data_IF_558125773010
#
_entry.id   IF_558125773010
#
_cell.length_a   1.000
_cell.length_b   1.000
_cell.length_c   1.000
_cell.angle_alpha   90.00
_cell.angle_beta   90.00
_cell.angle_gamma   90.00
#
_symmetry.space_group_name_H-M   'P 1'
#
loop_
_entity.id
_entity.type
_entity.pdbx_description
1 polymer ?
#
# COMPACT_ATOMS: atom_id res chain seq x y z
N UNK A 1 19.68 12.07 15.79
CA UNK A 1 18.27 12.85 16.11
C UNK A 1 17.10 12.97 15.17
N UNK A 2 16.78 11.89 15.25
CA UNK A 2 15.38 11.66 14.02
C UNK A 2 14.28 10.94 14.39
N UNK A 3 14.61 9.95 15.84
CA UNK A 3 13.10 9.70 16.82
C UNK A 3 12.10 10.10 16.54
N UNK A 4 11.73 11.09 16.84
CA UNK A 4 10.14 11.97 16.70
C UNK A 4 9.62 11.88 15.84
N UNK A 5 9.32 11.39 14.30
CA UNK A 5 8.33 11.49 13.87
C UNK A 5 7.42 10.14 13.67
N UNK A 6 7.98 8.88 14.05
CA UNK A 6 7.55 7.48 13.93
C UNK A 6 6.71 7.47 14.91
N UNK A 7 7.25 8.11 16.48
CA UNK A 7 6.71 7.97 17.70
C UNK A 7 5.71 8.83 17.79
N UNK A 8 5.10 9.59 16.75
CA UNK A 8 4.15 11.17 16.62
C UNK A 8 2.96 9.98 16.03
N UNK A 9 3.00 9.33 14.96
CA UNK A 9 2.31 8.71 14.21
C UNK A 9 1.75 7.41 14.86
N UNK A 10 2.32 6.68 15.52
CA UNK A 10 2.15 5.72 16.67
C UNK A 10 1.26 6.06 17.44
N UNK A 11 1.68 6.83 18.26
CA UNK A 11 0.82 7.55 19.44
C UNK A 11 -0.54 8.30 18.84
N UNK A 12 -0.27 9.03 17.62
CA UNK A 12 -2.19 9.42 17.19
C UNK A 12 -2.59 8.34 16.29
N UNK A 13 -1.96 7.40 15.91
CA UNK A 13 -2.84 5.85 15.87
C UNK A 13 -3.23 5.03 17.09
N UNK A 14 -2.49 4.86 17.87
CA UNK A 14 -2.66 3.93 19.49
C UNK A 14 -3.75 4.89 20.14
N UNK A 15 -3.47 6.38 20.09
CA UNK A 15 -4.88 7.23 20.94
C UNK A 15 -6.15 7.13 20.31
N UNK A 16 -6.37 6.65 18.91
CA UNK A 16 -7.62 6.73 18.65
C UNK A 16 -8.17 5.33 18.42
N UNK A 17 -7.46 4.44 18.60
CA UNK A 17 -7.79 2.93 18.91
C UNK A 17 -8.06 2.49 20.62
N UNK A 18 -7.65 3.29 21.60
CA UNK A 18 -8.05 3.60 23.28
C UNK A 18 -9.54 4.47 23.07
N UNK A 19 -9.40 5.21 22.02
CA UNK A 19 -11.01 6.03 21.92
C UNK A 19 -12.24 5.34 21.21
N UNK A 20 -12.07 4.31 21.09
CA UNK A 20 -13.11 3.92 19.90
C UNK A 20 -13.38 2.21 20.79
N UNK A 21 -12.82 1.88 22.27
CA UNK A 21 -13.55 1.54 23.32
C UNK A 21 -14.20 2.07 24.12
N UNK A 22 -14.60 3.16 23.73
CA UNK A 22 -15.48 4.19 24.88
C UNK A 22 -16.60 4.83 23.97
N UNK A 23 -16.33 4.75 22.72
CA UNK A 23 -17.25 6.01 21.92
C UNK A 23 -18.65 4.95 21.42
N UNK A 24 -18.92 4.01 22.12
CA UNK A 24 -20.46 3.65 21.94
C UNK A 24 -21.25 4.91 23.29
N UNK A 25 -20.92 5.82 22.44
CA UNK A 25 -22.38 7.14 23.38
C UNK A 25 -23.73 6.02 23.66
N UNK A 26 -24.26 5.97 22.72
CA UNK A 26 -25.38 4.94 22.97
C UNK A 26 -25.74 3.91 23.69
N UNK A 27 -24.45 2.73 24.45
CA UNK A 27 -24.64 2.37 25.84
C UNK A 27 -24.24 3.05 26.82
N UNK A 28 -23.20 4.05 27.07
CA UNK A 28 -23.76 5.31 27.94
C UNK A 28 -24.47 6.15 27.94
N UNK A 29 -25.62 6.12 27.29
CA UNK A 29 -26.63 6.61 27.12
C UNK A 29 -27.80 5.73 27.86
N UNK A 30 -27.95 4.72 27.26
CA UNK A 30 -28.75 3.91 27.63
C UNK A 30 -28.48 3.11 29.22
N UNK A 31 -27.11 2.84 30.06
CA UNK A 31 -26.92 2.62 30.92
C UNK A 31 -27.07 4.03 31.69
N UNK A 32 -26.40 5.13 31.31
CA UNK A 32 -27.00 6.22 31.99
C UNK A 32 -28.19 6.36 32.34
N UNK A 33 -29.04 6.18 31.22
CA UNK A 33 -30.99 6.22 31.49
C UNK A 33 -31.27 5.61 32.32
N UNK A 34 -31.05 4.17 31.95
CA UNK A 34 -31.39 2.86 33.08
C UNK A 34 -31.10 3.14 34.41
N UNK A 35 -29.52 3.69 34.94
CA UNK A 35 -29.35 4.01 36.06
C UNK A 35 -29.81 4.93 36.54
N UNK A 36 -29.87 6.30 35.83
CA UNK A 36 -30.87 7.43 36.11
C UNK A 36 -32.27 7.34 36.56
N UNK A 37 -33.07 6.25 35.77
CA UNK A 37 -34.20 6.18 36.11
C UNK A 37 -34.69 5.09 37.05
N UNK A 38 -33.80 4.22 37.27
CA UNK A 38 -33.99 3.10 38.59
C UNK A 38 -33.18 4.18 39.84
N UNK A 39 -32.87 5.11 39.69
CA UNK A 39 -32.09 5.88 41.18
C UNK A 39 -33.26 6.84 41.62
N UNK A 40 -33.93 7.45 40.39
CA UNK A 40 -34.42 8.56 40.68
C UNK A 40 -36.26 8.45 40.51
N UNK A 41 -36.88 7.11 39.86
CA UNK A 41 -37.82 6.42 40.45
C UNK A 41 -37.78 5.02 40.60
N UNK A 42 -37.47 4.60 41.45
CA UNK A 42 -37.20 2.99 42.52
C UNK A 42 -38.68 2.46 42.15
N UNK A 43 -39.90 2.64 41.95
CA UNK A 43 -40.60 2.36 42.41
C UNK A 43 -41.93 3.37 41.41
N UNK A 44 -41.94 3.35 40.14
CA UNK A 44 -42.84 4.08 39.42
C UNK A 44 -44.05 4.15 39.58
N UNK A 45 -44.40 2.78 39.58
CA UNK A 45 -45.94 2.20 39.78
C UNK A 45 -45.79 1.34 41.11
N UNK A 46 -47.13 0.95 42.14
CA UNK A 46 -47.40 0.30 43.12
C UNK A 46 -46.71 -1.10 43.23
N UNK A 47 -47.19 -1.85 42.07
CA UNK A 47 -46.98 -2.99 41.54
C UNK A 47 -45.64 -3.58 40.98
N UNK A 48 -44.67 -2.34 40.79
CA UNK A 48 -43.65 -2.90 40.23
C UNK A 48 -42.94 -3.73 41.08
N UNK A 49 -42.30 -4.88 40.78
CA UNK A 49 -41.74 -6.16 41.06
C UNK A 49 -40.08 -5.69 40.26
N UNK A 50 -39.08 -6.08 41.42
CA UNK A 50 -38.01 -6.22 40.91
C UNK A 50 -37.17 -7.15 39.35
N UNK A 51 -38.29 -8.39 39.27
CA UNK A 51 -38.62 -8.76 37.94
C UNK A 51 -38.49 -8.14 36.65
N UNK A 52 -39.16 -7.27 36.97
CA UNK A 52 -39.36 -6.40 35.54
C UNK A 52 -38.55 -5.34 35.03
N UNK A 53 -37.29 -5.06 35.75
CA UNK A 53 -35.78 -4.83 35.48
C UNK A 53 -35.10 -5.60 34.51
N UNK A 54 -35.27 -7.05 35.03
CA UNK A 54 -34.61 -8.15 34.22
C UNK A 54 -35.01 -8.52 33.08
N UNK A 55 -36.39 -8.52 32.98
CA UNK A 55 -37.56 -7.95 31.68
C UNK A 55 -37.03 -7.13 30.74
N UNK A 56 -37.12 -6.12 31.77
CA UNK A 56 -36.85 -4.91 30.19
C UNK A 56 -35.53 -4.90 30.28
N UNK A 57 -34.37 -5.05 30.88
CA UNK A 57 -33.14 -5.48 30.26
C UNK A 57 -32.74 -6.62 29.04
N UNK A 58 -33.89 -7.72 29.35
CA UNK A 58 -33.70 -8.42 28.02
C UNK A 58 -34.20 -8.01 26.87
N UNK A 59 -35.37 -7.29 26.96
CA UNK A 59 -35.99 -6.28 26.05
C UNK A 59 -35.24 -5.75 25.00
N UNK A 60 -34.60 -4.72 26.18
CA UNK A 60 -33.50 -4.01 25.61
C UNK A 60 -32.19 -4.77 25.05
N UNK A 61 -31.54 -5.81 24.95
CA UNK A 61 -31.13 -6.82 24.56
C UNK A 61 -31.47 -7.58 23.29
N UNK A 62 -32.85 -7.92 23.45
CA UNK A 62 -33.07 -8.18 22.30
C UNK A 62 -33.09 -7.15 21.21
N UNK A 63 -33.56 -6.13 21.61
CA UNK A 63 -33.33 -4.57 20.76
C UNK A 63 -32.44 -4.23 20.10
N UNK A 64 -31.27 -4.85 20.86
CA UNK A 64 -29.81 -4.59 20.55
C UNK A 64 -29.21 -5.36 19.31
N UNK A 65 -29.40 -6.48 19.74
CA UNK A 65 -29.56 -7.81 18.43
C UNK A 65 -29.81 -7.23 17.31
N UNK A 66 -31.33 -6.78 17.34
CA UNK A 66 -32.28 -6.72 16.29
C UNK A 66 -31.57 -5.16 15.70
N UNK A 67 -31.35 -4.15 16.11
CA UNK A 67 -30.98 -3.00 15.55
C UNK A 67 -29.30 -3.32 15.41
N UNK A 68 -28.40 -3.97 15.94
CA UNK A 68 -27.39 -4.82 15.41
C UNK A 68 -27.37 -4.81 13.97
N UNK A 69 -28.47 -5.45 13.45
CA UNK A 69 -29.14 -5.92 11.88
C UNK A 69 -28.87 -4.97 10.62
N UNK A 70 -29.71 -3.91 12.07
CA UNK A 70 -29.89 -2.50 10.39
C UNK A 70 -28.37 -2.08 10.33
N UNK A 71 -27.54 -2.07 10.94
CA UNK A 71 -26.10 -1.14 11.25
C UNK A 71 -24.99 -2.12 9.06
N UNK A 72 -26.25 -2.38 8.71
CA UNK A 72 -25.86 -3.05 7.31
C UNK A 72 -25.41 -1.13 6.57
N UNK A 73 -25.77 -0.05 6.60
CA UNK A 73 -25.55 1.20 6.21
C UNK A 73 -24.09 1.81 6.52
N UNK A 74 -23.89 1.08 7.55
CA UNK A 74 -22.51 1.62 7.88
C UNK A 74 -21.29 1.11 7.27
N UNK A 75 -21.26 -1.01 7.43
CA UNK A 75 -20.03 -0.99 6.35
C UNK A 75 -20.37 -0.69 5.25
N UNK A 76 -21.35 -0.51 4.38
CA UNK A 76 -21.98 0.08 3.13
C UNK A 76 -21.15 1.89 2.96
N UNK A 77 -20.96 2.36 3.74
CA UNK A 77 -20.49 3.76 3.80
C UNK A 77 -18.91 3.62 4.14
N UNK A 78 -18.68 2.69 5.24
CA UNK A 78 -16.78 2.84 5.15
C UNK A 78 -16.40 2.22 4.12
N UNK A 79 -17.05 0.79 3.11
CA UNK A 79 -16.83 0.12 1.85
C UNK A 79 -16.54 1.57 0.84
N UNK A 80 -17.62 2.22 0.69
CA UNK A 80 -18.03 3.87 0.26
C UNK A 80 -16.38 4.69 -0.08
N UNK A 81 -16.22 4.84 1.59
CA UNK A 81 -15.66 5.76 1.67
C UNK A 81 -14.06 5.07 0.99
N UNK A 82 -13.97 4.20 1.38
CA UNK A 82 -12.29 2.76 0.92
C UNK A 82 -12.48 2.87 -0.69
N UNK A 83 -13.49 2.70 -1.20
CA UNK A 83 -13.40 2.87 -2.34
C UNK A 83 -13.50 3.89 -3.31
N UNK A 84 -13.93 4.99 -2.41
CA UNK A 84 -13.75 6.12 -3.17
C UNK A 84 -12.15 7.13 -2.97
N UNK A 85 -11.48 6.37 -2.31
CA UNK A 85 -10.31 6.51 -2.06
C UNK A 85 -9.03 6.20 -2.91
N UNK A 86 -9.68 4.88 -4.04
CA UNK A 86 -8.74 4.23 -4.73
C UNK A 86 -8.10 5.43 -5.94
N UNK A 87 -7.16 5.82 -6.20
CA UNK A 87 -6.73 6.54 -7.13
C UNK A 87 -7.28 6.13 -8.61
N UNK A 88 -7.29 6.96 -9.16
CA UNK A 88 -7.70 6.67 -10.73
C UNK A 88 -6.37 5.99 -11.38
N UNK A 89 -6.45 4.83 -12.06
CA UNK A 89 -5.03 4.78 -12.63
C UNK A 89 -4.72 5.97 -13.39
N UNK A 90 -3.82 6.00 -13.69
CA UNK A 90 -2.32 7.49 -14.03
C UNK A 90 -2.62 6.74 -15.28
N UNK A 91 -3.43 7.26 -17.13
CA UNK A 91 -2.89 7.11 -18.35
C UNK A 91 -1.75 6.16 -18.68
N UNK A 92 -1.62 4.74 -18.43
CA UNK A 92 -0.13 3.99 -18.69
C UNK A 92 -0.31 4.18 -20.12
N UNK A 93 0.80 4.41 -20.59
CA UNK A 93 0.52 4.32 -22.17
C UNK A 93 1.34 2.94 -22.63
N UNK A 94 1.82 2.22 -21.86
CA UNK A 94 2.11 0.69 -22.71
C UNK A 94 1.10 -0.31 -22.18
N UNK A 95 0.15 -0.92 -22.80
CA UNK A 95 -0.30 -1.83 -23.29
C UNK A 95 -0.53 -2.87 -22.44
N UNK A 96 1.04 -3.40 -22.36
CA UNK A 96 1.52 -4.49 -21.20
C UNK A 96 1.18 -3.99 -20.04
N UNK A 97 1.79 -3.09 -19.41
CA UNK A 97 1.42 -2.66 -17.54
C UNK A 97 0.09 -2.31 -17.88
N UNK A 98 -0.92 -1.89 -18.74
CA UNK A 98 -2.10 -1.53 -18.06
C UNK A 98 -2.94 -2.64 -18.06
N UNK A 99 -2.78 -4.13 -19.03
CA UNK A 99 -3.56 -4.95 -19.06
C UNK A 99 -3.00 -5.71 -17.27
N UNK A 100 -1.83 -5.49 -16.42
CA UNK A 100 -1.25 -6.25 -15.56
C UNK A 100 -2.71 -5.34 -14.51
N UNK A 101 -2.46 -4.03 -14.58
CA UNK A 101 -3.33 -3.26 -13.85
C UNK A 101 -4.54 -3.23 -13.85
N UNK A 102 -5.35 -3.73 -14.82
CA UNK A 102 -7.14 -4.16 -14.89
C UNK A 102 -6.62 -5.17 -14.33
N UNK A 103 -5.81 -6.42 -14.33
CA UNK A 103 -6.10 -7.69 -14.02
C UNK A 103 -6.16 -7.48 -12.57
N UNK A 104 -5.36 -6.97 -11.59
CA UNK A 104 -5.55 -6.29 -10.68
C UNK A 104 -6.60 -5.60 -9.85
N UNK A 105 -7.16 -5.24 -10.33
CA UNK A 105 -8.34 -4.43 -10.44
C UNK A 105 -9.24 -5.24 -11.05
N UNK A 106 -9.70 -6.13 -11.50
CA UNK A 106 -10.20 -7.41 -11.64
C UNK A 106 -10.72 -8.51 -10.53
N UNK A 107 -9.40 -8.40 -9.89
CA UNK A 107 -9.09 -9.16 -8.12
C UNK A 107 -9.48 -8.30 -7.44
N UNK A 108 -9.35 -7.03 -7.56
CA UNK A 108 -10.33 -6.15 -6.15
C UNK A 108 -12.00 -6.71 -6.54
N UNK A 109 -12.04 -6.18 -7.52
CA UNK A 109 -13.49 -6.12 -7.81
C UNK A 109 -13.96 -7.33 -7.56
N UNK A 110 -13.72 -8.32 -7.87
CA UNK A 110 -14.21 -9.95 -7.28
C UNK A 110 -14.14 -10.30 -5.67
N UNK A 111 -13.17 -9.95 -4.85
CA UNK A 111 -12.95 -9.44 -3.73
C UNK A 111 -14.52 -8.77 -2.82
N UNK A 112 -14.69 -7.66 -3.49
CA UNK A 112 -15.49 -6.75 -2.85
C UNK A 112 -16.82 -7.06 -3.45
N UNK A 113 -16.69 -8.11 -4.23
CA UNK A 113 -18.43 -8.60 -4.68
C UNK A 113 -18.52 -9.85 -3.59
N UNK A 114 -17.92 -10.59 -3.45
CA UNK A 114 -17.45 -11.63 -2.84
C UNK A 114 -17.86 -11.21 -1.36
N UNK A 115 -17.77 -10.29 -0.82
CA UNK A 115 -17.69 -9.92 0.51
C UNK A 115 -18.99 -9.17 0.51
N UNK A 116 -19.53 -8.10 -0.27
CA UNK A 116 -20.70 -7.28 0.01
C UNK A 116 -21.78 -8.44 0.47
N UNK A 117 -21.70 -9.93 -0.49
CA UNK A 117 -22.64 -10.96 -0.58
C UNK A 117 -22.33 -11.83 0.92
N UNK A 118 -21.62 -11.32 1.66
CA UNK A 118 -21.05 -12.05 2.82
C UNK A 118 -21.96 -11.43 4.39
N UNK A 119 -22.96 -12.35 4.94
CA UNK A 119 -23.28 -12.12 6.26
C UNK A 119 -22.69 -10.96 7.34
N UNK A 120 -23.32 -10.14 7.94
CA UNK A 120 -22.38 -9.62 8.88
C UNK A 120 -21.96 -10.53 10.26
N UNK A 121 -21.06 -10.52 10.48
CA UNK A 121 -20.49 -10.89 11.55
C UNK A 121 -18.38 -10.93 11.40
N UNK A 122 -17.82 -11.37 12.69
CA UNK A 122 -16.69 -10.95 12.55
C UNK A 122 -16.33 -11.61 11.52
N UNK A 123 -16.23 -12.75 11.14
CA UNK A 123 -15.36 -12.98 9.66
C UNK A 123 -15.46 -11.86 8.64
N UNK A 124 -17.11 -11.30 8.38
CA UNK A 124 -16.71 -10.04 7.69
C UNK A 124 -16.04 -8.78 7.64
N UNK A 125 -15.72 -8.59 9.34
CA UNK A 125 -15.15 -7.56 10.02
C UNK A 125 -13.78 -7.88 10.11
N UNK A 126 -13.08 -8.73 9.89
CA UNK A 126 -11.63 -9.22 9.40
C UNK A 126 -11.17 -9.36 8.09
N UNK A 127 -12.30 -9.52 7.26
CA UNK A 127 -12.16 -9.46 5.71
C UNK A 127 -12.21 -8.20 5.27
N UNK A 128 -12.98 -7.30 6.02
CA UNK A 128 -13.08 -5.90 5.92
C UNK A 128 -11.60 -5.29 6.24
N UNK A 129 -10.93 -5.69 7.22
CA UNK A 129 -9.74 -5.26 7.73
C UNK A 129 -8.59 -5.60 6.57
N UNK A 130 -8.42 -6.68 5.64
CA UNK A 130 -7.96 -6.91 4.43
C UNK A 130 -7.67 -6.25 3.69
N UNK A 131 -9.15 -5.73 3.32
CA UNK A 131 -9.47 -4.63 1.99
C UNK A 131 -7.94 -3.61 2.17
N UNK A 132 -8.08 -3.25 3.61
CA UNK A 132 -7.31 -2.34 3.73
C UNK A 132 -5.61 -2.54 2.92
N UNK A 133 -5.29 -3.90 3.23
CA UNK A 133 -3.72 -4.53 3.23
C UNK A 133 -3.67 -5.11 1.64
N UNK A 134 -4.98 -4.84 1.04
CA UNK A 134 -5.45 -4.96 -0.66
C UNK A 134 -5.23 -4.25 -1.19
N UNK A 135 -6.05 -3.18 -0.66
CA UNK A 135 -6.05 -1.22 -1.45
C UNK A 135 -4.24 -0.54 -1.86
N UNK A 136 -3.77 -1.08 -0.09
CA UNK A 136 -2.37 -0.69 -0.31
C UNK A 136 -1.68 -1.35 -1.19
N UNK A 137 -1.55 -2.67 -1.32
CA UNK A 137 -0.81 -3.95 -2.38
C UNK A 137 -1.37 -3.08 -3.69
N UNK A 138 -2.26 -3.19 -3.87
CA UNK A 138 -2.71 -2.39 -5.54
C UNK A 138 -2.11 -1.24 -5.79
N UNK A 139 -2.30 0.07 -4.92
CA UNK A 139 -1.43 1.03 -5.16
C UNK A 139 0.26 1.29 -4.90
N UNK A 140 0.62 0.25 -4.66
CA UNK A 140 2.10 -0.55 -4.72
C UNK A 140 2.20 -0.62 -6.57
N UNK A 141 1.65 -1.57 -7.00
CA UNK A 141 1.30 -2.25 -8.39
C UNK A 141 1.06 -1.25 -9.32
N UNK A 142 0.44 -0.01 -9.19
CA UNK A 142 -0.03 1.02 -9.80
C UNK A 142 1.38 1.35 -9.96
N UNK A 143 1.77 1.74 -8.66
CA UNK A 143 3.06 3.25 -8.65
C UNK A 143 4.54 2.32 -9.52
N UNK A 144 4.79 1.00 -9.37
CA UNK A 144 5.50 -0.17 -10.05
C UNK A 144 5.69 0.10 -11.71
N UNK A 145 3.87 -0.36 -12.06
CA UNK A 145 3.75 -0.11 -13.29
C UNK A 145 3.91 1.05 -14.25
N UNK A 146 3.32 2.11 -13.11
CA UNK A 146 3.63 3.64 -13.87
C UNK A 146 5.08 4.16 -13.91
N UNK A 147 5.79 3.90 -12.60
CA UNK A 147 7.27 3.99 -13.00
C UNK A 147 8.41 3.13 -14.08
N UNK A 148 7.47 2.15 -14.40
CA UNK A 148 7.90 1.42 -15.73
C UNK A 148 7.71 1.75 -17.17
N UNK A 149 6.37 2.15 -16.73
CA UNK A 149 5.93 3.19 -18.14
C UNK A 149 6.83 4.14 -18.48
N UNK A 150 6.91 5.07 -17.52
CA UNK A 150 7.53 6.08 -17.57
C UNK A 150 9.17 5.97 -18.25
N UNK A 151 9.93 5.16 -17.40
CA UNK A 151 11.05 4.32 -18.06
C UNK A 151 10.77 4.13 -19.30
N UNK A 152 10.23 2.99 -19.84
CA UNK A 152 9.46 2.55 -21.08
C UNK A 152 10.00 3.76 -22.25
N UNK A 153 9.34 4.99 -21.95
CA UNK A 153 9.50 5.97 -22.90
C UNK A 153 9.80 7.14 -22.60
N UNK A 154 11.07 7.03 -22.01
CA UNK A 154 12.19 8.03 -21.49
C UNK A 154 13.08 7.62 -22.47
N UNK A 155 12.96 9.42 -23.71
CA UNK A 155 13.94 9.23 -25.26
C UNK A 155 14.80 9.60 -24.38
N UNK A 156 15.16 10.55 -23.16
CA UNK A 156 16.12 11.34 -23.15
C UNK A 156 17.19 10.15 -22.22
N UNK A 157 16.66 9.19 -21.77
CA UNK A 157 17.84 7.92 -21.03
C UNK A 157 18.14 7.34 -22.43
N UNK A 158 17.33 6.73 -23.16
CA UNK A 158 17.75 6.31 -24.59
C UNK A 158 19.09 6.72 -25.12
N UNK A 159 18.36 7.74 -25.56
CA UNK A 159 19.39 8.93 -26.04
C UNK A 159 20.78 8.73 -25.26
N UNK A 160 21.31 8.85 -23.97
CA UNK A 160 22.06 9.12 -23.00
C UNK A 160 22.82 7.82 -23.13
N UNK A 161 21.93 7.08 -23.15
CA UNK A 161 22.89 5.69 -22.94
C UNK A 161 23.69 5.12 -24.29
N UNK A 162 23.28 5.74 -25.28
CA UNK A 162 23.74 5.88 -26.75
C UNK A 162 24.58 6.86 -26.83
N UNK A 163 24.65 8.00 -26.12
CA UNK A 163 25.75 8.89 -26.25
C UNK A 163 26.71 8.47 -25.29
N UNK A 164 26.62 7.72 -24.32
CA UNK A 164 27.49 7.06 -23.33
C UNK A 164 28.74 6.40 -24.09
N UNK A 165 28.13 5.49 -24.67
CA UNK A 165 28.64 4.44 -25.40
C UNK A 165 29.56 5.21 -26.49
N UNK A 166 29.24 5.47 -27.20
CA UNK A 166 29.70 6.79 -28.08
C UNK A 166 31.13 7.09 -28.03
N UNK A 167 30.61 7.82 -26.73
CA UNK A 167 32.08 8.61 -25.86
C UNK A 167 32.90 7.98 -25.58
N UNK A 168 32.54 6.76 -24.76
CA UNK A 168 33.47 6.19 -24.32
C UNK A 168 34.52 5.77 -25.72
N UNK A 169 33.67 5.42 -26.61
CA UNK A 169 34.61 4.45 -27.79
C UNK A 169 35.32 5.49 -28.50
N UNK A 170 34.86 6.91 -28.50
CA UNK A 170 35.54 8.30 -29.03
C UNK A 170 37.09 8.19 -27.94
N UNK A 171 37.07 8.58 -26.83
CA UNK A 171 37.64 8.94 -25.87
C UNK A 171 38.87 7.60 -25.38
N UNK A 172 38.42 6.47 -25.88
CA UNK A 172 39.41 5.38 -26.12
C UNK A 172 40.60 5.13 -26.92
N UNK A 173 39.63 5.75 -28.45
CA UNK A 173 40.69 6.01 -29.64
C UNK A 173 41.45 6.98 -29.25
N UNK A 174 40.89 8.77 -28.84
CA UNK A 174 41.64 9.60 -28.68
C UNK A 174 43.16 9.39 -27.55
N UNK A 175 43.14 8.37 -26.49
CA UNK A 175 44.21 8.09 -25.32
C UNK A 175 45.16 7.29 -26.17
N UNK A 176 44.87 6.76 -27.35
CA UNK A 176 46.13 5.72 -28.14
C UNK A 176 46.52 6.99 -29.27
N UNK A 177 46.17 7.71 -29.21
CA UNK A 177 46.58 9.50 -29.78
C UNK A 177 47.44 10.21 -29.21
N UNK A 178 47.08 10.49 -28.04
CA UNK A 178 47.60 11.43 -27.20
C UNK A 178 49.15 12.03 -27.21
N UNK A 179 49.43 13.46 -27.56
CA UNK A 179 50.37 13.95 -27.78
C UNK A 179 51.41 14.22 -26.09
N UNK A 180 50.71 14.45 -24.84
CA UNK A 180 51.17 14.30 -23.73
C UNK A 180 50.56 13.68 -22.51
N UNK A 181 51.25 13.86 -21.72
CA UNK A 181 51.28 13.06 -20.81
C UNK A 181 49.81 13.81 -19.48
N UNK A 182 50.12 15.19 -19.60
CA UNK A 182 48.85 15.95 -19.18
C UNK A 182 47.12 15.50 -19.92
N UNK A 183 47.28 15.51 -21.40
CA UNK A 183 45.98 15.53 -21.70
C UNK A 183 45.59 14.15 -21.74
N UNK A 184 46.74 12.76 -21.63
CA UNK A 184 46.81 11.46 -21.34
C UNK A 184 45.50 11.61 -20.15
N UNK A 185 46.51 12.05 -19.47
CA UNK A 185 45.46 12.47 -17.77
C UNK A 185 43.78 12.98 -18.02
N UNK A 186 43.57 13.36 -18.54
CA UNK A 186 42.80 14.39 -18.62
C UNK A 186 41.75 13.37 -19.37
N UNK A 187 42.07 12.56 -20.76
CA UNK A 187 41.42 11.46 -21.34
C UNK A 187 40.96 10.57 -20.38
N UNK A 188 41.87 10.20 -19.43
CA UNK A 188 41.71 8.82 -18.47
C UNK A 188 40.37 9.32 -17.49
N UNK A 189 40.52 10.61 -17.05
CA UNK A 189 39.75 10.84 -15.77
C UNK A 189 38.12 11.04 -16.64
N UNK A 190 38.46 11.45 -17.85
CA UNK A 190 36.84 11.63 -18.16
C UNK A 190 36.57 10.51 -18.87
N UNK A 191 37.43 9.50 -19.12
CA UNK A 191 36.93 8.39 -19.21
C UNK A 191 36.18 7.45 -18.45
N UNK A 192 37.36 7.75 -16.88
CA UNK A 192 36.51 6.88 -15.79
C UNK A 192 35.24 7.22 -15.28
N UNK A 193 34.79 8.81 -15.68
CA UNK A 193 33.68 9.41 -15.30
C UNK A 193 32.84 8.60 -16.41
N UNK A 194 32.88 8.30 -17.42
CA UNK A 194 31.90 7.95 -18.82
C UNK A 194 31.64 6.58 -18.21
N UNK A 195 32.38 5.83 -17.85
CA UNK A 195 32.44 4.36 -17.47
C UNK A 195 31.62 4.09 -16.53
N UNK A 196 31.77 5.28 -15.29
CA UNK A 196 30.67 5.29 -13.90
C UNK A 196 29.76 5.30 -14.45
N UNK A 197 29.14 6.68 -15.07
CA UNK A 197 27.91 6.95 -15.65
C UNK A 197 27.07 5.48 -16.68
N UNK A 198 27.95 4.99 -17.41
CA UNK A 198 27.32 3.64 -18.27
C UNK A 198 26.85 2.60 -16.88
N UNK A 199 27.97 1.83 -16.31
CA UNK A 199 27.75 1.27 -15.42
C UNK A 199 26.55 1.29 -14.50
N UNK A 200 25.90 2.87 -14.05
CA UNK A 200 24.78 3.27 -13.30
C UNK A 200 23.74 2.95 -14.30
N UNK A 201 23.76 3.40 -15.63
CA UNK A 201 22.81 3.11 -16.41
C UNK A 201 22.19 1.65 -16.69
N UNK A 202 23.78 0.58 -16.88
CA UNK A 202 23.44 -0.83 -16.67
C UNK A 202 22.44 -1.59 -15.80
N UNK A 203 23.03 -0.60 -14.14
CA UNK A 203 22.21 -1.01 -13.04
C UNK A 203 20.93 -0.51 -13.14
N UNK A 204 20.32 0.58 -13.51
CA UNK A 204 19.36 0.73 -13.83
C UNK A 204 18.26 -0.16 -14.62
N UNK A 205 19.21 0.05 -16.19
CA UNK A 205 18.09 -1.19 -17.04
C UNK A 205 18.14 -2.74 -16.26
N UNK A 206 18.77 -3.45 -15.19
CA UNK A 206 18.82 -4.35 -14.82
C UNK A 206 17.38 -4.54 -13.22
N UNK A 207 17.54 -3.26 -12.67
CA UNK A 207 16.55 -3.18 -11.98
C UNK A 207 14.94 -3.25 -12.66
N UNK A 208 14.82 -2.56 -13.99
CA UNK A 208 13.38 -2.41 -14.55
C UNK A 208 13.06 -3.71 -14.66
N UNK A 209 14.29 -4.80 -15.44
CA UNK A 209 13.99 -6.02 -15.81
C UNK A 209 13.10 -6.36 -14.83
N UNK A 210 14.28 -6.52 -13.88
CA UNK A 210 13.71 -7.02 -12.34
C UNK A 210 12.42 -6.58 -11.42
N UNK A 211 12.09 -5.17 -11.48
CA UNK A 211 10.69 -4.61 -11.50
C UNK A 211 9.35 -5.26 -12.43
N UNK A 212 9.75 -5.43 -13.19
CA UNK A 212 9.25 -5.80 -14.47
C UNK A 212 8.37 -7.42 -14.10
N UNK A 213 9.73 -8.40 -13.87
CA UNK A 213 9.59 -9.58 -13.02
C UNK A 213 8.53 -9.62 -11.48
N UNK A 214 9.37 -8.83 -11.01
CA UNK A 214 8.02 -8.28 -9.46
C UNK A 214 6.82 -8.20 -10.24
N UNK A 215 6.33 -7.51 -10.90
CA UNK A 215 5.02 -6.97 -11.28
C UNK A 215 4.49 -7.94 -11.65
N UNK A 216 4.90 -9.37 -12.63
CA UNK A 216 4.11 -10.33 -13.27
C UNK A 216 4.46 -11.31 -11.62
N UNK A 217 5.27 -11.37 -10.78
CA UNK A 217 4.95 -11.94 -9.41
C UNK A 217 3.98 -11.86 -8.98
N UNK A 218 3.81 -10.58 -8.57
CA UNK A 218 2.79 -10.31 -7.69
C UNK A 218 1.53 -10.15 -7.86
N UNK A 219 1.45 -10.23 -9.17
CA UNK A 219 0.02 -10.61 -9.93
C UNK A 219 -0.25 -11.81 -9.84
N UNK A 220 0.31 -12.59 -9.92
CA UNK A 220 -0.15 -14.40 -9.21
C UNK A 220 0.00 -14.00 -7.82
N UNK A 221 0.60 -13.60 -7.07
CA UNK A 221 0.26 -13.63 -5.54
C UNK A 221 -0.99 -13.31 -5.36
N UNK A 222 -1.19 -11.81 -6.34
CA UNK A 222 -2.80 -11.71 -5.91
C UNK A 222 -3.73 -12.79 -6.41
N UNK A 223 -4.15 -13.62 -7.33
CA UNK A 223 -4.35 -14.37 -7.86
C UNK A 223 -4.41 -15.71 -6.53
N UNK A 224 -3.76 -15.82 -6.36
CA UNK A 224 -3.59 -16.85 -5.15
C UNK A 224 -4.31 -16.37 -3.75
N UNK A 225 -4.20 -14.81 -3.62
CA UNK A 225 -4.59 -13.84 -2.22
C UNK A 225 -6.20 -14.29 -2.63
N UNK A 226 -7.05 -14.06 -4.00
CA UNK A 226 -8.20 -13.91 -4.32
C UNK A 226 -8.49 -15.16 -3.75
N UNK A 227 -7.88 -16.71 -4.26
CA UNK A 227 -8.21 -17.64 -4.24
C UNK A 227 -8.50 -18.33 -2.47
N UNK A 228 -7.60 -17.92 -1.69
CA UNK A 228 -7.68 -17.91 -0.39
C UNK A 228 -8.80 -16.74 0.68
N UNK A 229 -9.10 -16.09 -0.06
CA UNK A 229 -9.89 -14.81 0.48
C UNK A 229 -11.29 -15.62 0.17
N UNK A 230 -11.59 -16.38 -1.07
CA UNK A 230 -13.13 -16.78 -1.27
C UNK A 230 -13.24 -18.22 -0.17
N UNK A 231 -11.60 -19.38 0.10
CA UNK A 231 -11.76 -20.45 1.07
C UNK A 231 -12.62 -19.83 2.11
N UNK A 232 -11.70 -18.83 2.50
CA UNK A 232 -11.92 -18.29 4.16
C UNK A 232 -13.26 -18.27 4.45
N UNK A 233 -14.26 -17.22 3.30
CA UNK A 233 -15.04 -16.46 2.81
C UNK A 233 -16.50 -17.85 2.91
N UNK A 234 -16.09 -19.01 2.80
CA UNK A 234 -16.53 -20.55 1.93
C UNK A 234 -16.88 -20.84 3.78
N UNK A 235 -16.35 -20.32 4.76
CA UNK A 235 -15.83 -21.19 5.95
C UNK A 235 -15.36 -22.38 5.91
N UNK A 236 -14.51 -22.40 5.40
CA UNK A 236 -13.32 -24.20 4.97
C UNK A 236 -12.38 -23.57 5.58
N UNK A 237 -11.84 -22.20 5.93
CA UNK A 237 -10.59 -21.92 6.23
C UNK A 237 -10.29 -21.99 7.88
N UNK A 238 -9.13 -22.26 8.86
CA UNK A 238 -8.82 -22.14 9.72
C UNK A 238 -8.92 -20.79 9.98
N UNK A 239 -8.43 -20.26 11.42
CA UNK A 239 -8.76 -18.54 11.79
C UNK A 239 -7.58 -18.34 11.38
N UNK A 240 -6.34 -19.02 11.38
CA UNK A 240 -5.01 -19.25 11.35
C UNK A 240 -4.63 -18.77 9.87
N UNK A 241 -5.39 -18.90 8.99
CA UNK A 241 -5.37 -18.48 7.01
C UNK A 241 -5.59 -17.30 7.24
N UNK A 242 -6.11 -16.18 8.21
CA UNK A 242 -6.72 -14.82 7.81
C UNK A 242 -5.39 -14.47 7.97
N UNK A 243 -4.84 -14.62 9.47
CA UNK A 243 -3.43 -13.82 9.60
C UNK A 243 -2.22 -14.07 8.53
N UNK A 244 -2.09 -15.81 8.13
CA UNK A 244 -1.42 -15.39 6.94
C UNK A 244 -1.54 -15.12 5.38
N UNK A 245 -3.12 -14.77 5.29
CA UNK A 245 -3.53 -13.89 3.95
C UNK A 245 -3.08 -12.45 4.50
N UNK A 246 -2.72 -11.81 5.76
CA UNK A 246 -2.76 -10.25 5.10
C UNK A 246 -0.92 -10.20 5.88
N UNK A 247 -0.15 -10.85 6.24
CA UNK A 247 1.13 -11.48 5.94
C UNK A 247 1.54 -11.79 5.36
N UNK A 248 1.17 -12.10 4.42
CA UNK A 248 1.91 -11.97 2.46
C UNK A 248 1.45 -11.22 1.99
N UNK A 249 -0.17 -10.32 2.11
CA UNK A 249 0.10 -9.30 1.34
C UNK A 249 0.85 -7.96 1.95
N UNK A 250 0.94 -8.11 3.28
CA UNK A 250 2.25 -6.89 3.63
C UNK A 250 3.58 -7.35 3.36
N UNK A 251 3.92 -8.63 3.70
CA UNK A 251 5.41 -8.77 2.47
C UNK A 251 5.67 -8.37 1.27
N UNK A 252 4.24 -8.43 0.32
CA UNK A 252 4.01 -8.21 -0.90
C UNK A 252 3.92 -6.36 -1.16
N UNK A 253 3.54 -5.94 -0.33
CA UNK A 253 3.70 -4.22 -0.26
C UNK A 253 5.03 -3.67 -0.16
N UNK A 254 6.03 -4.75 0.69
CA UNK A 254 6.93 -4.20 1.28
C UNK A 254 7.97 -4.30 0.21
N UNK A 255 8.10 -5.82 -0.31
CA UNK A 255 8.79 -6.16 -1.64
C UNK A 255 9.34 -4.77 -2.85
N UNK A 256 7.41 -4.74 -3.06
CA UNK A 256 7.36 -3.66 -4.02
C UNK A 256 7.88 -2.21 -3.74
N UNK A 257 7.33 -1.82 -2.17
CA UNK A 257 8.05 -0.72 -2.08
C UNK A 257 9.85 -0.96 -1.66
N UNK A 258 10.58 -1.69 -1.41
CA UNK A 258 12.06 -1.70 -2.11
C UNK A 258 12.46 -1.90 -3.02
N UNK A 259 11.99 -2.35 -4.04
CA UNK A 259 12.06 -2.28 -5.20
C UNK A 259 11.50 -0.93 -5.74
N UNK A 260 10.55 -0.11 -5.71
CA UNK A 260 10.30 1.32 -5.98
C UNK A 260 11.34 2.12 -5.57
N UNK A 261 11.87 2.10 -4.08
CA UNK A 261 12.73 3.22 -3.79
C UNK A 261 14.67 2.78 -4.38
N UNK A 262 14.65 1.17 -4.33
CA UNK A 262 15.63 1.16 -5.37
C UNK A 262 15.53 1.51 -6.35
N UNK A 263 14.91 1.68 -7.21
CA UNK A 263 14.69 1.90 -8.71
C UNK A 263 15.20 3.95 -8.51
N UNK A 264 14.42 4.41 -7.41
CA UNK A 264 14.41 5.74 -7.51
C UNK A 264 15.81 6.30 -7.40
N UNK A 265 16.76 5.57 -6.53
CA UNK A 265 18.12 5.89 -5.73
C UNK A 265 19.16 5.63 -7.21
N UNK A 266 18.85 4.69 -8.14
CA UNK A 266 19.64 4.16 -9.36
C UNK A 266 19.17 5.28 -10.22
N UNK A 267 18.08 5.58 -10.14
CA UNK A 267 17.60 6.74 -11.93
C UNK A 267 18.14 8.21 -11.19
N UNK A 268 18.07 8.62 -10.13
CA UNK A 268 18.71 10.08 -9.29
C UNK A 268 19.83 9.82 -9.80
N UNK A 269 20.92 8.71 -9.39
CA UNK A 269 22.34 8.26 -9.92
C UNK A 269 22.50 8.77 -10.68
N UNK A 270 21.31 8.39 -11.62
CA UNK A 270 21.76 8.41 -13.49
C UNK A 270 21.75 9.37 -14.21
N UNK A 271 20.74 10.26 -13.62
CA UNK A 271 20.50 11.60 -13.99
C UNK A 271 20.82 12.71 -13.07
N UNK A 272 21.73 12.66 -12.27
CA UNK A 272 22.17 13.50 -11.23
C UNK A 272 24.14 13.76 -12.37
N UNK A 273 24.10 14.51 -12.90
CA UNK A 273 25.69 14.86 -13.35
C UNK A 273 26.04 15.25 -11.93
N UNK A 274 26.96 14.36 -11.51
CA UNK A 274 27.86 14.44 -9.92
C UNK A 274 29.03 15.66 -10.40
N UNK A 275 28.40 16.87 -9.82
CA UNK A 275 29.35 17.92 -9.74
C UNK A 275 30.58 18.08 -9.47
N UNK A 276 31.16 17.80 -11.56
CA UNK A 276 32.91 18.31 -11.39
C UNK A 276 32.95 20.12 -10.96
N UNK A 277 31.80 20.48 -10.42
CA UNK A 277 31.95 22.06 -10.08
C UNK A 277 32.05 22.07 -8.53
N UNK A 278 33.50 21.29 -7.94
CA UNK A 278 33.92 21.59 -6.92
C UNK A 278 34.97 21.11 -6.87
N UNK A 279 36.01 21.58 -8.00
CA UNK A 279 37.74 21.37 -7.72
C UNK A 279 38.39 22.82 -8.61
N UNK A 280 37.60 24.32 -8.41
CA UNK A 280 38.15 25.23 -8.79
C UNK A 280 37.86 25.98 -7.53
N UNK A 281 37.51 26.31 -6.54
CA UNK A 281 37.55 26.67 -5.48
C UNK A 281 38.55 25.92 -3.82
N UNK A 282 39.95 26.13 -4.03
CA UNK A 282 40.65 26.16 -3.11
C UNK A 282 42.63 26.18 -3.83
#
# INVERSE_FOLDING_TARGET
>A
MSTSRMDDLQKRARRAILSHALFRLESGLTIALTLLLAWFLPRPFAWWRGWYWLALGGIAWVLIVITSITDEASAQAALMQMLSEAPRPPRLRSPHYREKVEQALEYRQKIEQALLGMRAGILRDYLLQTMVDLSEWLRMIYALAERLDVYEHDEILQRDKAAVEEAISALQRQLRTAPDAATRAQIESLLAARREQQESLTKLQGLMAQAQFRLEETLSALGTAYSQFLMIGAQKAESTAHQELAQRMQAQVQELEDILTSMQQVYDASHSPRSAEKREEE
#
